data_IF_983916822205
#
_entry.id   IF_983916822205
#
_cell.length_a   1.000
_cell.length_b   1.000
_cell.length_c   1.000
_cell.angle_alpha   90.00
_cell.angle_beta   90.00
_cell.angle_gamma   90.00
#
_symmetry.space_group_name_H-M   'P 1'
#
loop_
_entity.id
_entity.type
_entity.pdbx_description
1 polymer ?
#
# COMPACT_ATOMS: atom_id res chain seq x y z
N UNK A 1 5.05 9.33 14.28
CA UNK A 1 3.59 9.42 13.88
C UNK A 1 3.01 9.12 12.33
N UNK A 2 3.61 10.01 12.01
CA UNK A 2 3.37 9.68 10.37
C UNK A 2 3.16 8.54 9.59
N UNK A 3 4.79 8.31 9.92
CA UNK A 3 5.01 6.72 9.13
C UNK A 3 4.13 5.83 9.14
N UNK A 4 3.84 6.14 10.73
CA UNK A 4 2.99 4.81 11.11
C UNK A 4 1.60 4.78 10.50
N UNK A 5 0.96 6.02 10.32
CA UNK A 5 -0.43 6.45 9.61
C UNK A 5 -0.74 6.33 8.45
N UNK A 6 0.89 6.22 7.49
CA UNK A 6 1.12 5.96 5.82
C UNK A 6 1.44 4.53 5.98
N UNK A 7 1.81 3.90 6.96
CA UNK A 7 1.89 2.40 6.71
C UNK A 7 0.55 1.62 7.18
N UNK A 8 -0.16 2.33 8.19
CA UNK A 8 -1.80 1.96 8.58
C UNK A 8 -2.71 2.13 7.39
N UNK A 9 -2.63 3.19 6.78
CA UNK A 9 -3.54 3.15 5.92
C UNK A 9 -3.10 2.78 3.97
N UNK A 10 -1.49 2.59 3.68
CA UNK A 10 -1.48 2.14 2.55
C UNK A 10 -1.94 0.21 2.88
N UNK A 11 -1.70 0.09 4.39
CA UNK A 11 -2.08 -1.86 4.41
C UNK A 11 -3.91 -1.31 4.66
N UNK A 12 -4.56 -0.78 4.81
CA UNK A 12 -5.94 -0.52 5.04
C UNK A 12 -6.49 -0.82 3.76
N UNK A 13 -5.90 0.65 2.50
CA UNK A 13 -6.31 0.28 1.20
C UNK A 13 -5.65 -0.74 0.40
N UNK A 14 -4.89 -1.36 0.71
CA UNK A 14 -4.44 -2.68 0.03
C UNK A 14 -5.46 -3.78 0.54
N UNK A 15 -5.84 -3.89 1.87
CA UNK A 15 -6.65 -5.01 2.36
C UNK A 15 -8.11 -4.73 1.49
N UNK A 16 -8.22 -3.80 1.51
CA UNK A 16 -10.27 -3.09 0.91
C UNK A 16 -10.04 -3.24 -0.91
N UNK A 17 -8.67 -2.89 -1.02
CA UNK A 17 -9.37 -2.96 -2.68
C UNK A 17 -8.78 -4.64 -3.10
N UNK A 18 -8.06 -5.42 -2.53
CA UNK A 18 -7.85 -6.79 -1.97
C UNK A 18 -9.47 -7.67 -1.87
N UNK A 19 -9.95 -7.09 -0.60
CA UNK A 19 -10.94 -8.08 -0.44
C UNK A 19 -12.35 -7.85 -1.38
N UNK A 20 -12.36 -6.49 -2.03
CA UNK A 20 -13.54 -6.11 -2.78
C UNK A 20 -13.29 -6.78 -4.12
N UNK A 21 -11.86 -6.88 -4.82
CA UNK A 21 -11.48 -7.51 -6.14
C UNK A 21 -11.49 -9.23 -5.97
N UNK A 22 -11.31 -9.67 -4.59
CA UNK A 22 -11.41 -11.25 -4.51
C UNK A 22 -12.88 -11.50 -4.75
N UNK A 23 -13.82 -10.71 -3.77
CA UNK A 23 -14.70 -10.78 -3.88
C UNK A 23 -15.63 -11.16 -5.61
N UNK A 24 -15.16 -10.04 -6.43
CA UNK A 24 -15.57 -10.26 -7.65
C UNK A 24 -14.45 -11.49 -8.74
N UNK A 25 -14.20 -12.45 -7.97
CA UNK A 25 -13.33 -13.59 -8.53
C UNK A 25 -12.53 -13.01 -9.81
N UNK A 26 -11.96 -11.71 -9.80
CA UNK A 26 -10.94 -11.43 -10.37
C UNK A 26 -9.47 -10.86 -10.31
N UNK A 27 -9.22 -11.31 -9.30
CA UNK A 27 -7.74 -10.87 -9.25
C UNK A 27 -6.72 -12.27 -9.61
N UNK A 28 -6.33 -12.32 -11.25
CA UNK A 28 -5.54 -12.64 -11.48
C UNK A 28 -4.25 -12.83 -10.69
N UNK A 29 -3.29 -13.46 -10.66
CA UNK A 29 -1.72 -13.33 -9.95
C UNK A 29 -0.98 -12.04 -10.34
N UNK A 30 -1.33 -11.67 -11.37
CA UNK A 30 -1.27 -10.29 -11.85
C UNK A 30 -1.26 -9.16 -10.95
N UNK A 31 -2.52 -9.16 -10.87
CA UNK A 31 -2.88 -7.97 -9.89
C UNK A 31 -2.90 -7.74 -8.89
N UNK A 32 -2.60 -9.05 -8.46
CA UNK A 32 -2.35 -8.87 -7.00
C UNK A 32 -0.91 -8.56 -6.28
N UNK A 33 0.03 -8.97 -7.53
CA UNK A 33 1.79 -8.69 -7.46
C UNK A 33 1.54 -6.60 -7.83
N UNK A 34 0.66 -6.17 -9.08
CA UNK A 34 0.67 -4.70 -8.47
C UNK A 34 0.53 -4.25 -7.53
N UNK A 35 -1.05 -4.61 -7.25
CA UNK A 35 -1.37 -3.50 -5.03
C UNK A 35 -0.38 -3.97 -4.38
N UNK A 36 0.51 -5.04 -4.41
CA UNK A 36 1.34 -5.53 -3.29
C UNK A 36 2.99 -3.98 -3.83
N UNK A 37 3.42 -4.20 -5.34
CA UNK A 37 4.21 -3.55 -5.58
C UNK A 37 3.75 -2.25 -5.17
N UNK A 38 2.60 -1.63 -5.75
CA UNK A 38 2.56 0.09 -5.63
C UNK A 38 2.31 -0.08 -4.04
N UNK A 39 2.08 -0.59 -3.32
CA UNK A 39 1.75 -0.81 -1.42
C UNK A 39 3.38 -0.51 -0.99
N UNK A 40 3.92 -1.54 -1.25
CA UNK A 40 5.63 -1.04 -1.07
C UNK A 40 6.04 -0.37 -1.59
N UNK A 41 5.59 0.47 -2.91
CA UNK A 41 6.94 1.95 -3.19
C UNK A 41 5.89 2.67 -2.37
N UNK A 42 4.83 3.48 -2.49
CA UNK A 42 4.34 4.35 -1.49
C UNK A 42 4.55 4.55 -0.46
N UNK A 43 4.77 2.93 0.53
CA UNK A 43 5.13 3.01 1.99
C UNK A 43 6.68 3.65 2.01
N UNK A 44 7.61 3.00 0.72
CA UNK A 44 9.02 3.80 0.85
C UNK A 44 9.36 4.90 0.75
N UNK A 45 8.10 5.52 -0.45
CA UNK A 45 8.16 6.76 -0.95
C UNK A 45 7.65 7.83 0.40
N UNK A 46 6.69 7.74 1.48
CA UNK A 46 6.08 7.97 2.16
C UNK A 46 7.26 8.23 3.04
N UNK A 47 8.09 6.86 3.54
CA UNK A 47 8.91 6.45 4.77
C UNK A 47 10.13 7.70 4.48
N UNK A 48 10.52 7.74 3.30
CA UNK A 48 11.64 8.40 2.66
C UNK A 48 11.84 9.76 2.94
N UNK A 49 10.30 10.57 2.31
CA UNK A 49 10.07 11.78 2.57
C UNK A 49 9.62 12.42 3.99
N UNK A 50 9.39 11.34 4.68
CA UNK A 50 9.49 11.93 6.44
C UNK A 50 10.76 11.80 7.18
N UNK A 51 12.20 10.80 6.71
CA UNK A 51 13.03 11.15 6.97
C UNK A 51 14.10 12.18 6.87
N UNK A 52 13.51 12.68 4.89
CA UNK A 52 13.62 13.85 4.61
C UNK A 52 13.81 14.99 5.48
N UNK A 53 12.17 15.47 5.69
CA UNK A 53 11.57 16.03 6.46
C UNK A 53 12.25 16.87 8.33
N UNK A 54 13.17 15.88 8.64
CA UNK A 54 13.02 15.98 9.98
C UNK A 54 15.03 16.55 9.39
N UNK A 55 15.54 16.60 8.82
CA UNK A 55 16.72 17.38 8.60
C UNK A 55 16.81 18.86 8.15
#
# INVERSE_FOLDING_TARGET
MPVIVGVVAAVAAIVLVGAVMAALGGLGTVEIIVIVLVGVIAGAVAGKWEAGRRR
#
